data_IF_333928701501
#
_entry.id   IF_333928701501
#
_cell.length_a   1.000
_cell.length_b   1.000
_cell.length_c   1.000
_cell.angle_alpha   90.00
_cell.angle_beta   90.00
_cell.angle_gamma   90.00
#
_symmetry.space_group_name_H-M   'P 1'
#
loop_
_entity.id
_entity.type
_entity.pdbx_description
1 polymer ?
#
# COMPACT_ATOMS: atom_id res chain seq x y z
N UNK A 1 11.40 37.78 20.01
CA UNK A 1 10.80 36.75 19.69
C UNK A 1 10.11 35.64 20.89
N UNK A 2 9.26 36.29 21.55
CA UNK A 2 8.53 35.40 22.95
C UNK A 2 7.22 35.47 22.36
N UNK A 3 6.62 36.16 21.92
CA UNK A 3 5.08 36.29 21.72
C UNK A 3 5.13 34.89 20.42
N UNK A 4 5.93 34.76 19.21
CA UNK A 4 6.00 34.27 18.37
C UNK A 4 5.84 32.46 18.87
N UNK A 5 6.30 31.66 19.44
CA UNK A 5 6.13 30.86 20.31
C UNK A 5 5.33 30.36 21.11
N UNK A 6 4.18 30.72 21.54
CA UNK A 6 2.86 30.97 22.66
C UNK A 6 3.75 30.65 24.15
N UNK A 7 4.77 30.79 23.92
CA UNK A 7 5.34 30.84 25.52
C UNK A 7 5.46 32.70 25.90
N UNK A 8 3.97 32.63 27.03
CA UNK A 8 4.06 33.76 27.83
C UNK A 8 4.57 33.74 28.77
N UNK A 9 5.79 34.31 29.20
CA UNK A 9 6.64 35.09 30.38
C UNK A 9 5.36 35.61 31.20
N UNK A 10 4.52 36.08 30.92
CA UNK A 10 3.81 37.22 31.26
C UNK A 10 3.83 38.68 31.81
N UNK A 11 5.83 38.70 31.96
CA UNK A 11 6.55 39.74 31.89
C UNK A 11 6.81 41.02 31.10
N UNK A 12 6.47 40.10 29.62
CA UNK A 12 7.07 40.98 28.60
C UNK A 12 5.36 41.82 28.02
N UNK A 13 4.49 41.89 28.45
CA UNK A 13 2.99 42.49 27.41
C UNK A 13 3.01 44.07 26.72
N UNK A 14 2.24 43.86 25.65
CA UNK A 14 1.98 45.69 24.79
C UNK A 14 1.02 46.09 25.73
N UNK A 15 1.67 47.36 26.20
CA UNK A 15 0.83 48.32 27.16
C UNK A 15 -0.06 49.04 26.62
N UNK A 16 0.84 49.55 25.80
CA UNK A 16 0.03 50.71 24.50
C UNK A 16 -0.68 49.82 23.24
N UNK A 17 -1.74 50.90 22.66
CA UNK A 17 -2.81 50.12 21.93
C UNK A 17 -2.43 49.36 20.29
N UNK A 18 -1.27 50.08 19.82
CA UNK A 18 -0.90 50.33 18.92
C UNK A 18 -0.10 48.93 19.27
N UNK A 19 0.97 48.86 20.34
CA UNK A 19 1.64 46.97 20.30
C UNK A 19 0.79 46.15 20.49
N UNK A 20 -0.36 45.74 20.97
CA UNK A 20 -1.25 44.76 20.50
C UNK A 20 -1.67 44.44 19.62
N UNK A 21 -2.34 45.44 18.79
CA UNK A 21 -2.04 45.03 17.49
C UNK A 21 -1.48 44.30 16.62
N UNK A 22 -0.28 45.06 16.68
CA UNK A 22 0.96 44.70 16.09
C UNK A 22 1.16 42.98 16.64
N UNK A 23 1.11 42.58 17.50
CA UNK A 23 1.18 41.78 18.25
C UNK A 23 0.48 40.59 17.76
N UNK A 24 -1.16 41.29 17.56
CA UNK A 24 -2.26 40.30 16.74
C UNK A 24 -2.01 39.62 15.69
N UNK A 25 -1.48 40.46 14.74
CA UNK A 25 -0.29 40.57 13.16
C UNK A 25 0.23 39.30 13.30
N UNK A 26 1.27 39.32 13.91
CA UNK A 26 2.35 38.49 14.23
C UNK A 26 1.68 37.10 14.78
N UNK A 27 1.03 37.16 15.99
CA UNK A 27 0.57 35.96 16.32
C UNK A 27 -0.36 35.16 15.37
N UNK A 28 -1.30 35.30 14.52
CA UNK A 28 -1.78 35.02 13.47
C UNK A 28 -1.19 34.60 12.16
N UNK A 29 0.17 35.67 12.18
CA UNK A 29 1.39 34.92 10.97
C UNK A 29 1.80 33.42 11.46
N UNK A 30 2.24 33.72 12.56
CA UNK A 30 2.74 32.23 13.74
C UNK A 30 1.92 31.49 13.10
N UNK A 31 1.09 31.35 13.88
CA UNK A 31 -0.05 30.04 13.80
C UNK A 31 -0.13 29.51 12.05
N UNK A 32 -0.19 30.76 11.57
CA UNK A 32 -0.30 30.30 9.80
C UNK A 32 1.29 29.46 9.56
N UNK A 33 2.09 30.10 9.55
CA UNK A 33 3.09 29.88 9.05
C UNK A 33 3.49 28.18 10.06
N UNK A 34 3.32 28.27 11.39
CA UNK A 34 3.39 26.64 12.01
C UNK A 34 2.48 25.99 11.36
N UNK A 35 1.41 25.97 11.32
CA UNK A 35 -0.03 24.99 10.64
C UNK A 35 0.71 24.86 9.49
N UNK A 36 1.61 25.67 8.71
CA UNK A 36 2.10 25.02 6.95
C UNK A 36 3.54 24.17 7.39
N UNK A 37 4.21 24.84 7.93
CA UNK A 37 5.04 23.63 8.48
C UNK A 37 4.74 22.29 9.07
N UNK A 38 3.96 22.25 10.20
CA UNK A 38 3.54 21.08 10.45
C UNK A 38 2.73 20.06 9.40
N UNK A 39 2.18 20.80 8.61
CA UNK A 39 1.48 20.14 7.36
C UNK A 39 2.73 19.72 6.30
N UNK A 40 3.47 20.74 5.97
CA UNK A 40 4.57 19.93 5.74
C UNK A 40 5.52 18.80 6.04
N UNK A 41 5.96 18.42 6.60
CA UNK A 41 6.66 17.61 8.18
C UNK A 41 5.67 16.12 8.17
N UNK A 42 4.02 16.84 8.18
CA UNK A 42 2.85 15.60 8.16
C UNK A 42 3.40 14.73 7.12
N UNK A 43 3.10 15.78 5.94
CA UNK A 43 3.23 15.38 4.21
C UNK A 43 4.78 14.39 3.95
N UNK A 44 5.64 14.83 4.43
CA UNK A 44 6.61 14.28 4.52
C UNK A 44 6.65 12.94 5.10
N UNK A 45 6.77 12.89 6.18
CA UNK A 45 6.35 11.23 7.02
C UNK A 45 5.59 10.79 6.57
N UNK A 46 4.08 10.99 5.77
CA UNK A 46 3.17 9.71 5.20
C UNK A 46 3.81 9.95 4.13
N UNK A 47 4.26 10.27 3.06
CA UNK A 47 4.89 10.20 1.48
C UNK A 47 6.08 9.32 2.43
N UNK A 48 7.04 9.10 3.43
CA UNK A 48 7.87 8.48 3.77
C UNK A 48 7.51 6.85 3.82
N UNK A 49 6.35 7.00 4.69
CA UNK A 49 5.57 5.58 4.93
C UNK A 49 4.90 5.08 3.54
N UNK A 50 5.14 5.98 2.63
CA UNK A 50 4.31 5.48 1.34
C UNK A 50 5.35 5.25 0.20
N UNK A 51 6.38 5.75 0.64
CA UNK A 51 7.73 4.60 -0.14
C UNK A 51 8.21 3.76 0.83
N UNK A 52 7.02 2.78 -0.19
CA UNK A 52 7.37 1.21 0.62
C UNK A 52 8.99 1.06 -0.19
N UNK A 53 10.27 0.76 0.74
CA UNK A 53 11.36 0.64 0.84
C UNK A 53 11.68 -0.55 -0.89
N UNK A 54 10.63 -0.87 -1.33
CA UNK A 54 10.44 -1.99 -2.11
C UNK A 54 9.50 -1.66 -3.12
N UNK A 55 10.26 -1.17 -4.46
CA UNK A 55 9.44 -0.67 -5.46
C UNK A 55 9.62 -1.74 -6.51
N UNK A 56 10.46 -2.56 -6.21
CA UNK A 56 10.68 -3.22 -7.35
C UNK A 56 11.12 -5.22 -6.62
N UNK A 57 11.27 -5.96 -8.06
CA UNK A 57 11.26 -7.66 -7.39
C UNK A 57 12.63 -7.76 -6.74
N UNK A 58 13.44 -6.36 -7.65
CA UNK A 58 15.10 -6.93 -7.24
C UNK A 58 15.46 -6.07 -5.62
N UNK A 59 14.08 -5.18 -5.28
CA UNK A 59 14.72 -5.01 -3.72
C UNK A 59 13.85 -5.67 -2.92
N UNK A 60 13.63 -6.95 -2.89
CA UNK A 60 13.37 -8.23 -1.96
C UNK A 60 14.86 -9.02 -1.53
N UNK A 61 15.89 -8.63 -2.17
CA UNK A 61 17.01 -9.46 -2.01
C UNK A 61 17.80 -8.32 -0.58
N UNK A 62 18.29 -9.36 0.07
CA UNK A 62 18.34 -9.32 1.92
C UNK A 62 17.03 -8.77 2.54
N UNK A 63 15.90 -8.57 2.12
CA UNK A 63 14.87 -8.43 2.91
C UNK A 63 14.17 -9.97 3.58
N UNK A 64 13.10 -9.96 4.42
CA UNK A 64 12.89 -10.90 5.13
C UNK A 64 11.15 -11.19 4.40
N UNK A 65 10.96 -12.18 3.17
CA UNK A 65 9.60 -12.02 2.83
C UNK A 65 9.09 -13.12 3.43
N UNK A 66 7.58 -13.07 3.55
CA UNK A 66 6.57 -13.91 3.68
C UNK A 66 6.13 -14.88 2.79
N UNK A 67 5.65 -16.03 2.33
CA UNK A 67 5.15 -16.28 0.85
C UNK A 67 4.66 -18.07 2.05
N UNK A 68 3.56 -18.52 0.95
CA UNK A 68 2.95 -20.02 1.55
C UNK A 68 3.71 -21.32 1.00
N UNK A 69 4.20 -21.92 2.46
CA UNK A 69 5.14 -22.93 1.59
C UNK A 69 4.00 -24.14 0.39
N UNK A 70 5.37 -24.83 0.12
CA UNK A 70 5.18 -25.62 -0.99
C UNK A 70 4.43 -24.96 -2.19
N UNK A 71 4.70 -23.51 -2.42
CA UNK A 71 4.16 -22.98 -3.64
C UNK A 71 5.09 -22.37 -4.55
N UNK A 72 5.35 -22.45 -5.73
CA UNK A 72 6.44 -22.01 -6.39
C UNK A 72 7.07 -20.82 -6.09
N UNK A 73 6.21 -19.37 -5.12
CA UNK A 73 6.72 -18.41 -4.50
C UNK A 73 8.28 -18.89 -4.11
N UNK A 74 8.25 -19.87 -3.40
CA UNK A 74 9.34 -19.98 -2.78
C UNK A 74 10.61 -20.00 -3.24
N UNK A 75 10.70 -20.89 -4.00
CA UNK A 75 12.38 -21.22 -5.12
C UNK A 75 12.15 -19.77 -6.16
N UNK A 76 11.20 -19.12 -6.67
CA UNK A 76 11.37 -17.43 -7.03
C UNK A 76 12.10 -16.62 -6.32
N UNK A 77 11.63 -16.47 -5.13
CA UNK A 77 11.99 -15.34 -3.83
C UNK A 77 13.30 -15.84 -3.42
N UNK A 78 13.86 -17.20 -3.57
CA UNK A 78 15.20 -17.46 -2.98
C UNK A 78 16.32 -17.03 -4.28
N UNK A 79 15.79 -17.27 -5.27
CA UNK A 79 16.66 -16.96 -6.59
C UNK A 79 16.76 -15.25 -6.65
N UNK A 80 16.04 -14.79 -6.07
CA UNK A 80 15.99 -13.28 -5.67
C UNK A 80 16.48 -12.70 -4.89
N UNK A 81 17.24 -13.67 -4.06
CA UNK A 81 18.13 -13.43 -3.11
C UNK A 81 17.18 -12.68 -1.66
N UNK A 82 15.89 -13.15 -1.81
CA UNK A 82 15.29 -12.88 -0.34
C UNK A 82 15.82 -13.97 0.70
N UNK A 83 15.13 -13.14 2.25
CA UNK A 83 15.38 -14.37 3.46
C UNK A 83 13.38 -14.78 3.17
N UNK A 84 13.62 -16.27 2.46
CA UNK A 84 12.14 -16.57 2.76
C UNK A 84 11.61 -16.75 3.97
N UNK A 85 10.70 -16.35 4.30
CA UNK A 85 9.81 -17.27 5.54
C UNK A 85 8.60 -17.60 5.16
N UNK A 86 8.38 -19.26 5.38
CA UNK A 86 7.48 -19.98 4.64
C UNK A 86 6.95 -20.08 5.43
N UNK A 87 5.29 -19.77 5.20
CA UNK A 87 4.09 -20.00 6.44
C UNK A 87 2.98 -20.63 6.13
N UNK A 88 2.07 -21.61 6.45
CA UNK A 88 1.29 -22.92 6.18
C UNK A 88 -0.05 -22.11 5.38
N UNK A 89 -0.26 -20.78 5.73
CA UNK A 89 -1.44 -20.16 5.44
C UNK A 89 -1.43 -18.61 5.09
N UNK A 90 -2.17 -18.35 3.78
CA UNK A 90 -1.39 -16.62 3.23
C UNK A 90 -1.71 -15.75 4.40
N UNK A 91 -2.89 -16.29 5.49
CA UNK A 91 -3.38 -15.58 6.55
C UNK A 91 -2.36 -14.55 7.96
N UNK A 92 -1.40 -16.36 7.35
CA UNK A 92 0.00 -15.99 8.66
C UNK A 92 0.45 -15.06 8.58
N UNK A 93 0.60 -15.08 7.04
CA UNK A 93 1.75 -14.35 6.23
C UNK A 93 1.54 -12.57 6.79
N UNK A 94 -0.10 -12.30 6.33
CA UNK A 94 -0.61 -10.77 6.03
C UNK A 94 -0.50 -10.38 7.72
N UNK A 95 -0.40 -11.47 8.80
CA UNK A 95 -0.70 -11.13 10.23
C UNK A 95 1.29 -11.08 10.47
N UNK A 96 1.88 -11.52 9.89
CA UNK A 96 3.67 -11.20 10.21
C UNK A 96 4.23 -9.92 9.67
N UNK A 97 3.71 -9.49 8.22
CA UNK A 97 3.40 -8.28 7.69
C UNK A 97 2.92 -7.04 8.61
N UNK A 98 1.29 -7.42 9.01
CA UNK A 98 1.06 -6.23 10.22
C UNK A 98 2.26 -5.97 11.43
N UNK A 99 2.49 -6.75 11.74
CA UNK A 99 3.28 -7.03 13.27
C UNK A 99 4.35 -6.81 13.12
N UNK A 100 5.03 -6.42 11.63
CA UNK A 100 6.39 -5.51 11.06
C UNK A 100 7.55 -6.55 11.55
N UNK A 101 7.17 -8.32 10.98
CA UNK A 101 7.98 -9.24 11.35
C UNK A 101 8.62 -9.73 10.26
N UNK A 102 8.22 -9.23 9.14
CA UNK A 102 8.60 -9.67 8.10
C UNK A 102 8.31 -7.98 6.68
N UNK A 103 9.37 -8.00 5.93
CA UNK A 103 9.27 -6.69 5.24
C UNK A 103 8.75 -6.68 4.40
N UNK A 104 7.99 -7.66 4.00
CA UNK A 104 6.61 -8.14 2.30
C UNK A 104 6.28 -9.11 2.46
N UNK A 105 5.13 -9.44 1.74
CA UNK A 105 4.46 -10.54 1.37
C UNK A 105 4.25 -10.88 -0.14
N UNK A 106 4.98 -12.14 -0.30
CA UNK A 106 4.76 -12.35 -1.92
C UNK A 106 3.54 -13.45 -2.22
N UNK A 107 2.85 -13.37 -3.09
CA UNK A 107 1.85 -14.58 -3.08
C UNK A 107 0.90 -13.64 -4.67
N UNK A 108 0.08 -15.06 -4.76
CA UNK A 108 -0.72 -14.55 -5.98
C UNK A 108 -1.30 -13.64 -5.86
N UNK A 109 -1.16 -12.52 -6.92
CA UNK A 109 -1.99 -11.05 -6.87
C UNK A 109 -3.53 -10.86 -7.01
N UNK A 110 -4.16 -11.96 -7.52
CA UNK A 110 -5.38 -12.17 -6.89
C UNK A 110 -5.69 -12.34 -5.37
N UNK A 111 -5.61 -12.94 -4.88
CA UNK A 111 -5.24 -12.77 -3.22
C UNK A 111 -4.92 -11.65 -2.28
N UNK A 112 -3.63 -11.31 -2.88
CA UNK A 112 -3.22 -10.01 -2.12
C UNK A 112 -4.27 -8.20 -2.90
N UNK A 113 -4.21 -8.49 -4.19
CA UNK A 113 -5.56 -7.66 -4.52
C UNK A 113 -6.78 -7.77 -3.30
N UNK A 114 -7.74 -8.81 -3.27
CA UNK A 114 -8.66 -9.07 -2.35
C UNK A 114 -8.29 -8.72 -1.19
N UNK A 115 -7.23 -8.65 -0.71
CA UNK A 115 -6.76 -8.60 0.86
C UNK A 115 -6.55 -7.50 1.25
N UNK A 116 -6.04 -6.54 0.28
CA UNK A 116 -5.59 -5.20 0.55
C UNK A 116 -6.97 -4.46 0.65
N UNK A 117 -8.16 -4.73 -0.56
CA UNK A 117 -9.38 -4.05 -0.45
C UNK A 117 -10.32 -4.57 0.73
N UNK A 118 -10.01 -5.03 1.33
CA UNK A 118 -10.86 -5.87 2.59
C UNK A 118 -10.29 -5.41 3.98
N UNK A 119 -9.13 -7.16 4.28
CA UNK A 119 -9.21 -7.06 5.69
C UNK A 119 -8.13 -6.13 6.03
N UNK A 120 -7.19 -5.69 4.53
CA UNK A 120 -6.10 -5.34 4.91
C UNK A 120 -6.22 -4.10 4.33
N UNK A 121 -7.41 -3.15 4.04
CA UNK A 121 -7.57 -1.61 3.93
C UNK A 121 -7.32 -1.22 5.07
N UNK A 122 -6.20 -0.35 4.21
CA UNK A 122 -5.46 1.08 4.86
C UNK A 122 -4.72 1.12 5.52
N UNK A 123 -4.32 -0.67 5.95
CA UNK A 123 -3.15 -1.21 6.47
C UNK A 123 -1.96 -1.64 6.04
N UNK A 124 -2.23 -2.05 4.50
CA UNK A 124 -1.13 -2.75 3.55
C UNK A 124 -1.18 -2.16 2.21
N UNK A 125 -0.51 -1.97 1.23
CA UNK A 125 -0.19 -1.68 -0.04
C UNK A 125 0.27 -2.48 -0.72
N UNK A 126 -0.31 -3.10 -2.16
CA UNK A 126 0.65 -3.50 -2.80
C UNK A 126 1.36 -2.61 -4.05
N UNK A 127 2.70 -3.25 -3.92
CA UNK A 127 4.13 -2.26 -4.16
C UNK A 127 4.88 -3.07 -5.39
N UNK A 128 5.21 -2.40 -6.58
CA UNK A 128 5.29 -2.79 -7.49
C UNK A 128 4.85 -3.56 -8.80
N UNK A 129 5.74 -3.75 -9.76
CA UNK A 129 4.97 -4.59 -11.28
C UNK A 129 5.21 -6.00 -10.70
N UNK A 130 3.69 -6.85 -11.12
CA UNK A 130 3.71 -7.96 -11.46
C UNK A 130 4.68 -9.02 -11.62
N UNK A 131 5.63 -10.19 -11.19
CA UNK A 131 6.40 -11.03 -11.68
C UNK A 131 6.33 -12.28 -11.48
N UNK A 132 6.76 -13.55 -11.75
CA UNK A 132 6.34 -14.85 -12.39
C UNK A 132 5.19 -14.75 -12.55
N UNK A 133 4.59 -14.19 -13.53
CA UNK A 133 3.38 -14.19 -14.11
C UNK A 133 3.17 -15.83 -14.85
N UNK A 134 2.06 -15.96 -14.20
CA UNK A 134 1.21 -17.35 -14.15
C UNK A 134 0.07 -17.14 -14.42
N UNK A 135 -0.45 -17.78 -15.67
CA UNK A 135 -1.40 -17.83 -15.84
C UNK A 135 -2.78 -18.79 -15.66
N UNK A 136 -3.73 -18.83 -14.66
CA UNK A 136 -5.08 -19.53 -14.26
C UNK A 136 -5.71 -19.77 -15.66
N UNK A 137 -6.02 -21.15 -15.62
CA UNK A 137 -6.60 -22.00 -16.51
C UNK A 137 -7.69 -23.06 -15.92
N UNK A 138 -8.86 -23.61 -16.63
CA UNK A 138 -9.91 -24.48 -16.25
C UNK A 138 -8.97 -25.13 -16.67
N UNK A 139 -9.37 -26.51 -16.09
CA UNK A 139 -8.64 -28.17 -16.36
C UNK A 139 -9.77 -29.11 -16.97
N UNK A 140 -9.94 -29.74 -17.65
CA UNK A 140 -10.69 -30.42 -18.02
C UNK A 140 -10.05 -31.79 -18.60
N UNK A 141 -10.88 -33.32 -18.66
CA UNK A 141 -10.75 -34.05 -19.24
C UNK A 141 -9.75 -34.40 -20.58
N UNK A 142 -8.73 -34.83 -20.94
CA UNK A 142 -8.54 -34.55 -22.29
C UNK A 142 -9.72 -35.41 -23.16
N UNK A 143 -9.98 -34.84 -24.84
CA UNK A 143 -10.97 -34.35 -25.30
C UNK A 143 -12.52 -34.42 -25.02
N UNK A 144 -12.21 -33.42 -23.39
CA UNK A 144 -13.57 -32.73 -23.47
C UNK A 144 -14.56 -31.75 -24.37
N UNK A 145 -15.49 -31.97 -24.83
CA UNK A 145 -15.99 -30.78 -25.10
C UNK A 145 -16.29 -29.16 -24.66
N UNK A 146 -16.51 -29.39 -23.27
CA UNK A 146 -16.84 -28.18 -22.10
C UNK A 146 -14.92 -27.26 -22.64
N UNK A 147 -14.05 -28.15 -23.15
CA UNK A 147 -12.73 -27.29 -23.64
C UNK A 147 -13.05 -25.91 -23.88
N UNK A 148 -13.76 -26.23 -25.13
CA UNK A 148 -14.24 -25.42 -26.51
C UNK A 148 -15.19 -24.33 -26.17
N UNK A 149 -16.20 -25.16 -25.21
CA UNK A 149 -17.39 -24.51 -25.11
C UNK A 149 -16.90 -22.88 -24.27
N UNK A 150 -16.13 -23.46 -22.96
CA UNK A 150 -15.72 -22.84 -22.03
C UNK A 150 -14.64 -21.65 -22.92
N UNK A 151 -13.82 -22.04 -23.63
CA UNK A 151 -13.00 -20.72 -24.59
C UNK A 151 -13.62 -19.77 -25.36
N UNK A 152 -14.87 -20.10 -26.14
CA UNK A 152 -15.83 -19.46 -26.38
C UNK A 152 -16.42 -18.21 -25.87
N UNK A 153 -17.26 -19.31 -24.33
CA UNK A 153 -17.64 -17.98 -24.04
C UNK A 153 -16.64 -17.01 -23.17
N UNK A 154 -15.37 -17.59 -22.79
CA UNK A 154 -14.70 -16.46 -22.01
C UNK A 154 -13.76 -15.21 -22.98
N UNK A 155 -14.18 -15.51 -24.62
CA UNK A 155 -13.33 -14.93 -25.14
C UNK A 155 -14.76 -14.10 -25.17
N UNK A 156 -15.92 -14.65 -25.51
CA UNK A 156 -17.27 -14.01 -25.47
C UNK A 156 -16.99 -12.34 -24.13
N UNK A 157 -17.09 -13.27 -23.64
CA UNK A 157 -17.30 -12.00 -21.71
C UNK A 157 -15.73 -11.22 -22.32
N UNK A 158 -14.78 -11.24 -22.72
CA UNK A 158 -14.07 -10.55 -22.78
C UNK A 158 -14.02 -9.43 -23.53
N UNK A 159 -14.58 -9.67 -25.01
CA UNK A 159 -15.21 -8.87 -26.10
C UNK A 159 -16.09 -7.99 -25.79
N UNK A 160 -17.18 -8.71 -24.94
CA UNK A 160 -18.20 -7.49 -24.52
C UNK A 160 -17.85 -6.68 -22.80
N UNK A 161 -16.99 -7.04 -22.20
CA UNK A 161 -16.75 -6.06 -20.93
C UNK A 161 -16.64 -6.84 -20.22
N UNK A 162 -17.74 -7.79 -20.42
CA UNK A 162 -18.00 -8.16 -18.84
C UNK A 162 -17.22 -8.73 -18.09
N UNK A 163 -15.99 -9.38 -18.20
CA UNK A 163 -15.04 -9.99 -17.72
C UNK A 163 -14.01 -8.95 -17.21
N UNK A 164 -14.38 -7.57 -17.57
CA UNK A 164 -13.40 -6.27 -16.93
C UNK A 164 -14.03 -5.82 -15.23
N UNK A 165 -15.75 -6.12 -15.83
CA UNK A 165 -16.76 -5.41 -15.29
C UNK A 165 -16.77 -6.54 -13.89
N UNK A 166 -16.22 -7.86 -13.89
CA UNK A 166 -16.18 -8.63 -12.75
C UNK A 166 -14.68 -8.36 -12.25
N UNK A 167 -13.84 -8.28 -12.95
CA UNK A 167 -12.75 -8.13 -12.86
C UNK A 167 -12.51 -6.58 -11.75
N UNK A 168 -13.03 -5.74 -12.15
CA UNK A 168 -13.05 -4.41 -11.80
C UNK A 168 -13.66 -4.54 -9.96
N UNK A 169 -15.14 -5.18 -9.70
CA UNK A 169 -15.47 -5.67 -8.86
C UNK A 169 -15.05 -5.79 -7.62
N UNK A 170 -13.88 -6.93 -8.09
CA UNK A 170 -13.02 -7.45 -7.49
C UNK A 170 -11.92 -7.10 -6.86
N UNK A 171 -11.20 -6.69 -8.01
CA UNK A 171 -9.57 -6.28 -7.85
C UNK A 171 -9.14 -4.99 -8.10
N UNK A 172 -10.53 -4.44 -9.03
CA UNK A 172 -9.73 -2.70 -9.52
C UNK A 172 -10.39 -1.49 -8.58
N UNK A 173 -9.69 -0.33 -8.02
CA UNK A 173 -10.40 0.60 -7.15
C UNK A 173 -10.63 1.66 -8.34
N UNK A 174 -11.88 1.75 -7.95
CA UNK A 174 -13.28 2.53 -8.48
C UNK A 174 -11.94 3.93 -8.59
N UNK A 175 -11.33 4.64 -9.50
CA UNK A 175 -10.91 5.71 -9.01
C UNK A 175 -9.42 5.55 -10.27
N UNK A 176 -9.70 5.99 -11.29
CA UNK A 176 -8.70 6.37 -12.60
C UNK A 176 -8.24 8.19 -11.51
#
# INVERSE_FOLDING_TARGET
>A
MVTMTTVGYGDVVPRKWFGRLIALFIMLIGIGFFGWAIAQFSSAITVRKLHADIVRPADLRNRVVATVEFTPGVPTLNDLGAIVLPVAKIDDAYELLLNEKVDAVVFDSPSILYYERHKGAGKVKTVGPLFDIQYYGFMFPAGSELREAVNRTLLELKENGTYELIYDKWFEKMGR
#
